data_IF_583810186707
#
_entry.id   IF_583810186707
#
_cell.length_a   1.000
_cell.length_b   1.000
_cell.length_c   1.000
_cell.angle_alpha   90.00
_cell.angle_beta   90.00
_cell.angle_gamma   90.00
#
_symmetry.space_group_name_H-M   'P 1'
#
loop_
_entity.id
_entity.type
_entity.pdbx_description
1 polymer ?
#
# COMPACT_ATOMS: atom_id res chain seq x y z
N UNK A 1 -28.60 -26.20 -9.09
CA UNK A 1 -27.46 -26.08 -8.05
C UNK A 1 -26.35 -25.10 -8.87
N UNK A 2 -26.00 -23.65 -8.78
CA UNK A 2 -25.23 -23.03 -9.08
C UNK A 2 -23.84 -23.10 -8.29
N UNK A 3 -23.08 -23.38 -8.72
CA UNK A 3 -21.55 -23.45 -7.60
C UNK A 3 -21.23 -21.89 -7.43
N UNK A 4 -20.84 -21.69 -6.27
CA UNK A 4 -20.75 -20.06 -6.02
C UNK A 4 -19.18 -20.75 -5.53
N UNK A 5 -18.50 -20.36 -6.65
CA UNK A 5 -16.92 -20.06 -6.36
C UNK A 5 -16.80 -18.84 -5.11
N UNK A 6 -16.11 -19.36 -4.16
CA UNK A 6 -15.80 -18.97 -2.97
C UNK A 6 -14.27 -18.50 -3.31
N UNK A 7 -14.71 -17.01 -2.99
CA UNK A 7 -13.71 -16.14 -3.72
C UNK A 7 -12.39 -16.87 -3.30
N UNK A 8 -11.34 -16.92 -4.22
CA UNK A 8 -10.00 -17.77 -3.93
C UNK A 8 -9.21 -17.03 -3.22
N UNK A 9 -9.07 -17.39 -2.21
CA UNK A 9 -7.65 -17.04 -1.58
C UNK A 9 -6.66 -17.64 -1.87
N UNK A 10 -5.84 -17.03 -2.28
CA UNK A 10 -4.23 -17.74 -2.51
C UNK A 10 -3.08 -17.49 -1.18
N UNK A 11 -3.46 -18.35 -0.09
CA UNK A 11 -2.66 -18.62 0.93
C UNK A 11 -1.34 -18.51 0.91
N UNK A 12 -0.60 -19.34 -0.51
CA UNK A 12 0.47 -19.61 -0.54
C UNK A 12 1.24 -18.63 -1.43
N UNK A 13 0.61 -17.62 -1.82
CA UNK A 13 1.55 -16.77 -2.41
C UNK A 13 2.39 -15.62 -1.86
N UNK A 14 3.47 -15.84 -2.43
CA UNK A 14 4.60 -15.37 -1.53
C UNK A 14 5.26 -13.58 -2.29
N UNK A 15 5.15 -13.53 -3.69
CA UNK A 15 5.54 -12.57 -4.30
C UNK A 15 4.47 -12.20 -5.62
N UNK A 16 3.87 -10.73 -5.38
CA UNK A 16 2.54 -10.34 -6.13
C UNK A 16 3.56 -9.06 -6.84
N UNK A 17 3.83 -9.45 -8.18
CA UNK A 17 4.19 -8.49 -9.04
C UNK A 17 2.64 -7.93 -9.86
N UNK A 18 2.13 -6.73 -9.45
CA UNK A 18 1.22 -6.12 -10.67
C UNK A 18 1.64 -4.20 -11.43
N UNK A 19 1.56 -4.66 -12.60
CA UNK A 19 2.51 -3.67 -13.49
C UNK A 19 1.11 -3.10 -14.31
N UNK A 20 -0.12 -3.26 -13.93
CA UNK A 20 -1.19 -2.64 -14.22
C UNK A 20 -1.69 -0.90 -13.63
N UNK A 21 -1.99 -0.54 -15.03
CA UNK A 21 -2.25 1.09 -14.23
C UNK A 21 -3.56 1.10 -13.34
N UNK A 22 -3.49 1.02 -11.85
CA UNK A 22 -4.48 1.14 -11.61
C UNK A 22 -5.36 2.16 -11.20
N UNK A 23 -5.86 2.95 -12.17
CA UNK A 23 -6.09 4.23 -12.28
C UNK A 23 -7.73 4.58 -11.86
N UNK A 24 -7.98 5.36 -10.81
CA UNK A 24 -9.28 5.34 -9.92
C UNK A 24 -10.29 4.79 -9.61
N UNK A 25 -10.42 4.12 -8.99
CA UNK A 25 -11.47 3.09 -7.87
C UNK A 25 -11.13 1.76 -7.28
N UNK A 26 -10.00 1.48 -7.97
CA UNK A 26 -9.30 0.38 -7.89
C UNK A 26 -8.41 -0.18 -6.17
N UNK A 27 -8.43 1.10 -5.44
CA UNK A 27 -7.29 0.78 -4.17
C UNK A 27 -8.53 0.18 -3.49
N UNK A 28 -9.98 -0.21 -3.49
CA UNK A 28 -10.41 -1.02 -2.23
C UNK A 28 -10.07 -2.93 -2.77
N UNK A 29 -9.27 -2.69 -4.24
CA UNK A 29 -9.47 -3.83 -4.62
C UNK A 29 -8.21 -4.23 -4.06
N UNK A 30 -7.00 -3.47 -4.03
CA UNK A 30 -5.53 -3.68 -3.28
C UNK A 30 -5.79 -4.17 -2.13
N UNK A 31 -6.55 -3.12 -1.29
CA UNK A 31 -6.68 -3.62 0.06
C UNK A 31 -7.15 -4.84 0.38
N UNK A 32 -8.81 -4.95 -0.34
CA UNK A 32 -8.99 -6.46 -0.40
C UNK A 32 -8.11 -7.82 -0.92
N UNK A 33 -7.23 -7.19 -1.66
CA UNK A 33 -6.44 -8.57 -1.95
C UNK A 33 -5.51 -8.88 -1.18
N UNK A 34 -4.92 -7.79 -0.37
CA UNK A 34 -3.63 -8.06 0.45
C UNK A 34 -4.66 -8.58 1.50
N UNK A 35 -5.53 -8.34 2.35
CA UNK A 35 -6.14 -9.13 3.15
C UNK A 35 -6.71 -10.19 2.65
N UNK A 36 -6.61 -11.32 1.67
CA UNK A 36 -6.28 -12.29 1.31
C UNK A 36 -4.91 -13.61 0.73
N UNK A 37 -3.93 -12.35 1.38
CA UNK A 37 -2.43 -12.52 1.24
C UNK A 37 -1.58 -12.65 2.69
N UNK A 38 -2.06 -13.45 3.50
CA UNK A 38 -1.45 -13.56 4.55
C UNK A 38 0.22 -13.79 4.91
N UNK A 39 0.93 -14.40 3.63
CA UNK A 39 2.01 -15.50 3.37
C UNK A 39 2.77 -14.29 2.54
N UNK A 40 2.47 -12.38 2.41
CA UNK A 40 3.00 -12.57 1.02
C UNK A 40 4.53 -12.02 1.78
N UNK A 41 5.68 -12.25 1.19
CA UNK A 41 6.62 -12.07 1.69
C UNK A 41 7.21 -10.61 0.17
N UNK A 42 6.40 -10.33 -0.72
CA UNK A 42 7.43 -9.41 -1.38
C UNK A 42 5.96 -8.89 -2.65
N UNK A 43 5.90 -7.76 -2.50
CA UNK A 43 4.62 -6.85 -3.49
C UNK A 43 5.80 -5.71 -4.41
N UNK A 44 5.06 -5.76 -5.34
CA UNK A 44 5.55 -5.27 -6.31
C UNK A 44 4.24 -4.32 -7.09
N UNK A 45 4.47 -3.15 -6.76
CA UNK A 45 3.19 -2.08 -7.48
C UNK A 45 3.71 -1.20 -8.42
N UNK A 46 3.84 -1.02 -9.98
CA UNK A 46 4.21 -0.30 -10.54
C UNK A 46 3.24 0.26 -11.46
N UNK A 47 2.96 1.79 -11.84
CA UNK A 47 1.87 2.72 -12.15
C UNK A 47 0.46 2.91 -11.57
N UNK A 48 0.55 2.60 -9.88
CA UNK A 48 -0.93 2.53 -9.45
C UNK A 48 -1.04 3.50 -8.59
N UNK A 49 -1.92 4.08 -8.02
CA UNK A 49 -2.46 4.84 -7.06
C UNK A 49 -2.85 4.52 -5.52
N UNK A 50 -1.66 4.93 -4.89
CA UNK A 50 -1.72 4.59 -3.48
C UNK A 50 -2.42 5.46 -2.10
N UNK A 51 -3.23 4.52 -1.58
CA UNK A 51 -4.58 5.19 -0.32
C UNK A 51 -3.82 5.02 0.92
N UNK A 52 -4.09 5.55 1.92
CA UNK A 52 -3.51 5.21 2.94
C UNK A 52 -3.93 3.98 3.80
N UNK A 53 -5.05 3.24 3.47
CA UNK A 53 -5.61 2.54 4.10
C UNK A 53 -4.81 1.06 3.52
N UNK A 54 -3.98 1.39 2.67
CA UNK A 54 -2.91 0.03 2.13
C UNK A 54 -1.83 -0.20 2.69
N UNK A 55 -1.12 0.98 3.12
CA UNK A 55 -0.18 0.43 4.15
C UNK A 55 -0.76 -0.25 5.67
N UNK A 56 -1.48 0.98 6.08
CA UNK A 56 -2.37 -0.12 7.08
C UNK A 56 -2.41 -1.58 7.03
N UNK A 57 -3.40 -1.94 5.59
CA UNK A 57 -3.74 -3.23 5.32
C UNK A 57 -2.68 -4.25 5.37
N UNK A 58 -1.66 -3.87 5.05
CA UNK A 58 -0.19 -4.92 4.50
C UNK A 58 0.37 -4.95 6.68
N UNK A 59 -0.01 -3.82 6.91
CA UNK A 59 1.05 -3.92 8.68
C UNK A 59 0.23 -5.23 9.52
N UNK A 60 -1.45 -4.84 9.42
CA UNK A 60 -2.38 -5.86 9.56
C UNK A 60 -2.82 -7.43 9.47
N UNK A 61 -2.47 -7.61 8.02
CA UNK A 61 -2.84 -8.92 6.96
C UNK A 61 -1.53 -9.16 7.03
N UNK A 62 -0.32 -8.38 6.05
CA UNK A 62 0.40 -9.17 5.70
C UNK A 62 1.90 -9.38 6.43
N UNK A 63 1.89 -10.59 7.71
CA UNK A 63 3.45 -10.67 8.97
C UNK A 63 4.56 -10.61 8.71
N UNK A 64 4.45 -11.13 7.11
CA UNK A 64 6.02 -11.80 6.50
C UNK A 64 6.03 -11.21 5.09
N UNK A 65 5.64 -9.38 5.31
CA UNK A 65 6.18 -9.07 4.19
C UNK A 65 7.67 -8.34 4.42
N UNK A 66 8.53 -8.45 3.48
CA UNK A 66 9.81 -8.29 3.70
C UNK A 66 10.37 -6.92 2.40
N UNK A 67 9.60 -7.36 1.41
CA UNK A 67 9.72 -6.25 0.35
C UNK A 67 8.28 -5.58 -0.27
N UNK A 68 8.39 -4.28 -0.15
CA UNK A 68 7.43 -3.50 -0.87
C UNK A 68 7.97 -2.55 -1.86
N UNK A 69 7.42 -2.76 -3.41
CA UNK A 69 7.76 -1.44 -3.76
C UNK A 69 7.04 -1.00 -4.58
N UNK A 70 6.36 0.42 -4.44
CA UNK A 70 5.65 1.13 -5.12
C UNK A 70 6.48 2.68 -5.46
N UNK A 71 7.41 2.27 -6.08
CA UNK A 71 8.31 3.63 -6.00
C UNK A 71 7.35 4.60 -7.15
N UNK A 72 7.09 3.45 -8.30
CA UNK A 72 6.46 4.02 -9.66
C UNK A 72 4.83 3.96 -9.27
N UNK A 73 4.37 4.18 -8.20
CA UNK A 73 3.22 4.96 -7.94
C UNK A 73 3.07 5.77 -7.63
N UNK A 74 1.66 6.75 -7.19
CA UNK A 74 1.09 7.52 -6.85
C UNK A 74 0.11 7.59 -5.49
N UNK A 75 0.77 8.32 -4.57
CA UNK A 75 -0.04 8.25 -3.48
C UNK A 75 -0.83 10.10 -3.61
N UNK A 76 -2.50 9.77 -3.62
CA UNK A 76 -3.20 10.57 -3.75
C UNK A 76 -3.58 11.57 -2.46
N UNK A 77 -2.78 10.60 -1.06
CA UNK A 77 -3.25 10.92 -0.10
C UNK A 77 -2.10 11.23 0.82
N UNK A 78 -1.28 11.95 1.57
CA UNK A 78 -0.34 12.22 2.68
C UNK A 78 -0.78 10.80 3.68
N UNK A 79 0.92 10.46 3.51
CA UNK A 79 0.88 8.67 4.45
C UNK A 79 1.57 9.30 5.30
N UNK A 80 1.57 9.25 6.51
CA UNK A 80 2.12 9.90 8.07
C UNK A 80 3.10 9.57 7.99
N UNK A 81 4.03 10.13 8.94
CA UNK A 81 5.85 9.28 9.43
C UNK A 81 5.19 8.34 10.25
N UNK A 82 4.29 8.23 11.22
CA UNK A 82 4.22 7.05 12.21
C UNK A 82 4.02 5.99 11.60
N UNK A 83 3.04 5.68 10.31
CA UNK A 83 2.82 4.38 9.57
C UNK A 83 4.34 4.59 8.69
N UNK A 84 4.49 5.38 8.13
CA UNK A 84 6.01 5.08 7.10
C UNK A 84 6.71 4.50 8.32
N UNK A 85 7.31 4.55 9.45
CA UNK A 85 8.09 3.95 10.38
C UNK A 85 7.73 2.65 11.27
N UNK A 86 6.27 2.39 10.93
CA UNK A 86 5.94 1.11 11.29
C UNK A 86 6.45 0.30 10.17
N UNK A 87 6.27 0.83 9.04
CA UNK A 87 6.76 -0.18 7.49
C UNK A 87 7.81 -0.26 7.76
N UNK A 88 8.61 0.51 7.74
CA UNK A 88 10.22 0.60 7.69
C UNK A 88 10.81 -0.54 9.10
N UNK A 89 9.94 -0.47 10.24
CA UNK A 89 10.49 -1.08 11.13
C UNK A 89 10.03 -3.01 10.98
N UNK A 90 9.54 -2.94 9.64
CA UNK A 90 8.86 -4.69 9.79
C UNK A 90 9.62 -4.67 8.71
N UNK A 91 9.18 -4.10 7.70
CA UNK A 91 9.62 -4.44 6.25
C UNK A 91 11.14 -4.19 6.13
N UNK A 92 12.19 -5.32 6.10
CA UNK A 92 13.23 -5.17 6.39
C UNK A 92 14.60 -5.44 5.33
N UNK A 93 13.71 -5.74 4.36
CA UNK A 93 15.18 -5.43 3.35
C UNK A 93 14.38 -4.37 2.39
N UNK A 94 13.78 -3.74 1.50
CA UNK A 94 13.33 -3.10 0.23
C UNK A 94 12.09 -2.68 0.50
N UNK A 95 11.97 -1.15 0.84
CA UNK A 95 10.76 -0.19 1.27
C UNK A 95 10.93 0.82 -0.05
N UNK A 96 10.31 0.82 -1.10
CA UNK A 96 10.34 2.24 -1.60
C UNK A 96 8.93 2.36 -1.81
N UNK A 97 8.43 4.01 -1.52
CA UNK A 97 7.05 4.69 -1.18
C UNK A 97 7.03 5.15 -2.56
N UNK A 98 5.44 5.35 -2.65
CA UNK A 98 5.03 6.21 -3.97
C UNK A 98 5.53 7.36 -4.03
N UNK A 99 5.50 8.03 -5.46
CA UNK A 99 5.68 9.61 -5.29
C UNK A 99 4.52 10.76 -4.79
N UNK A 100 4.86 11.16 -4.59
CA UNK A 100 3.82 12.20 -3.71
C UNK A 100 2.70 12.68 -5.05
N UNK A 101 1.67 12.77 -4.99
CA UNK A 101 1.15 13.69 -5.94
C UNK A 101 1.27 14.79 -5.96
N UNK A 102 1.85 15.70 -6.90
CA UNK A 102 2.56 16.90 -7.36
C UNK A 102 1.71 18.15 -7.35
N UNK A 103 0.45 18.24 -7.58
CA UNK A 103 -0.26 19.35 -7.81
C UNK A 103 -0.11 20.60 -6.26
N UNK A 104 0.26 20.38 -5.94
CA UNK A 104 0.25 21.71 -4.59
C UNK A 104 1.79 22.75 -4.12
N UNK A 105 1.56 23.72 -3.81
CA UNK A 105 2.79 24.26 -3.52
C UNK A 105 3.41 24.03 -2.69
N UNK A 106 4.41 23.96 -2.50
CA UNK A 106 5.85 23.36 -1.78
C UNK A 106 5.45 23.84 -0.01
N UNK A 107 5.08 24.79 0.29
CA UNK A 107 4.49 25.66 1.33
C UNK A 107 3.06 24.70 1.94
N UNK A 108 2.26 24.43 1.15
CA UNK A 108 0.80 24.17 1.27
C UNK A 108 1.36 22.62 1.92
N UNK A 109 2.32 21.72 0.97
CA UNK A 109 2.10 20.62 0.99
C UNK A 109 3.03 20.24 2.42
N UNK A 110 4.27 20.84 2.79
CA UNK A 110 4.87 20.75 4.22
C UNK A 110 3.87 21.04 5.42
N UNK A 111 2.62 21.69 5.50
CA UNK A 111 2.09 21.85 6.17
C UNK A 111 1.06 20.97 6.36
N UNK A 112 0.42 20.39 5.14
CA UNK A 112 -0.48 19.57 5.18
C UNK A 112 -0.01 17.89 5.66
N UNK A 113 1.46 18.03 5.07
CA UNK A 113 2.41 16.58 5.92
C UNK A 113 2.76 16.76 7.52
N UNK A 114 2.80 18.51 7.92
CA UNK A 114 2.82 18.58 9.27
C UNK A 114 1.27 18.19 10.04
N UNK A 115 0.38 18.51 9.85
CA UNK A 115 -1.14 18.05 10.21
C UNK A 115 -1.61 16.50 9.73
N UNK A 116 -0.94 15.74 8.67
CA UNK A 116 -1.05 14.12 8.92
C UNK A 116 -0.02 13.61 9.76
N UNK A 117 1.22 14.34 10.44
CA UNK A 117 1.79 13.63 11.11
C UNK A 117 1.54 13.97 12.55
N UNK A 118 1.25 14.78 12.43
CA UNK A 118 0.45 15.22 14.11
C UNK A 118 -0.78 14.49 14.25
N UNK A 119 -1.68 13.92 13.12
CA UNK A 119 -3.01 13.07 13.40
C UNK A 119 -2.61 11.78 12.82
N UNK A 120 -1.35 11.18 12.56
CA UNK A 120 -1.06 9.51 12.65
C UNK A 120 -1.45 8.83 13.66
N UNK A 121 -2.83 8.51 13.90
CA UNK A 121 -3.30 7.28 15.23
C UNK A 121 -3.14 6.25 14.37
#
# INVERSE_FOLDING_TARGET
MPAYIHGCSAPSLRSLHVTSALYRGEGDLVTAAIKKLPLLEQLVLSRGIVKKEWPVALLEHCPRLELLDAGDCVALELIGKRLVERCESRISKELRWPQRGDGVCPCCAMRAQIYVDEHDE
#
